data_IF_378948788327
#
_entry.id   IF_378948788327
#
_cell.length_a   1.000
_cell.length_b   1.000
_cell.length_c   1.000
_cell.angle_alpha   90.00
_cell.angle_beta   90.00
_cell.angle_gamma   90.00
#
_symmetry.space_group_name_H-M   'P 1'
#
loop_
_entity.id
_entity.type
_entity.pdbx_description
1 polymer ?
#
# COMPACT_ATOMS: atom_id res chain seq x y z
N UNK A 1 -9.36 26.94 -12.66
CA UNK A 1 -9.25 26.96 -11.63
C UNK A 1 -9.41 25.69 -10.66
N UNK A 2 -8.44 25.46 -9.36
CA UNK A 2 -8.61 23.89 -9.16
C UNK A 2 -9.25 24.32 -7.99
N UNK A 3 -9.84 23.19 -7.72
CA UNK A 3 -11.05 23.01 -6.73
C UNK A 3 -9.98 21.80 -5.77
N UNK A 4 -9.86 22.38 -4.24
CA UNK A 4 -9.85 21.75 -3.15
C UNK A 4 -10.17 21.39 -2.76
N UNK A 5 -11.35 21.01 -2.84
CA UNK A 5 -12.57 20.54 -2.43
C UNK A 5 -12.16 18.78 -2.55
N UNK A 6 -11.32 18.13 -3.34
CA UNK A 6 -10.88 17.02 -3.66
C UNK A 6 -9.75 16.67 -4.03
N UNK A 7 -9.19 16.10 -3.21
CA UNK A 7 -7.75 15.50 -3.14
C UNK A 7 -7.66 14.31 -3.11
N UNK A 8 -7.06 13.76 -3.75
CA UNK A 8 -5.84 12.03 -4.22
C UNK A 8 -4.85 12.12 -3.74
N UNK A 9 -4.68 11.03 -2.51
CA UNK A 9 -3.09 10.98 -2.52
C UNK A 9 -2.72 9.40 -2.82
N UNK A 10 -1.40 9.36 -3.39
CA UNK A 10 -0.83 8.05 -3.82
C UNK A 10 0.54 7.61 -2.77
N UNK A 11 0.58 6.61 -2.06
CA UNK A 11 1.67 6.04 -1.72
C UNK A 11 1.97 4.79 -2.38
N UNK A 12 3.37 4.94 -2.87
CA UNK A 12 3.99 3.76 -3.00
C UNK A 12 4.83 2.74 -1.96
N UNK A 13 4.54 1.86 -1.52
CA UNK A 13 5.16 1.00 -0.98
C UNK A 13 5.90 -0.21 -1.25
N UNK A 14 6.73 -0.38 -0.66
CA UNK A 14 7.51 -1.73 -1.44
C UNK A 14 8.20 -2.65 -0.15
N UNK A 15 8.26 -4.06 -0.33
CA UNK A 15 8.95 -4.97 0.88
C UNK A 15 9.32 -5.73 -0.01
N UNK A 16 10.73 -5.73 0.32
CA UNK A 16 11.32 -6.70 -0.34
C UNK A 16 11.19 -8.12 -0.81
N UNK A 17 11.62 -8.33 -1.90
CA UNK A 17 10.61 -9.98 -2.60
C UNK A 17 9.42 -10.24 -2.20
N UNK A 18 8.74 -8.94 -2.73
CA UNK A 18 7.04 -9.21 -2.54
C UNK A 18 6.73 -8.35 -3.33
N UNK A 19 5.17 -8.85 -3.65
CA UNK A 19 4.40 -7.84 -5.30
C UNK A 19 3.91 -6.56 -4.46
N UNK A 20 4.53 -5.42 -5.53
CA UNK A 20 4.61 -4.09 -5.01
C UNK A 20 2.68 -3.63 -4.73
N UNK A 21 2.52 -3.11 -3.87
CA UNK A 21 1.18 -2.57 -3.66
C UNK A 21 1.37 -0.82 -3.84
N UNK A 22 0.49 0.48 -4.27
CA UNK A 22 0.33 1.02 -4.23
C UNK A 22 -1.08 1.73 -3.45
N UNK A 23 -0.83 2.56 -2.24
CA UNK A 23 -2.68 2.86 -1.80
C UNK A 23 -3.00 4.37 -2.29
N UNK A 24 -4.01 4.13 -3.10
CA UNK A 24 -4.76 5.75 -2.86
C UNK A 24 -5.56 6.13 -2.47
N UNK A 25 -5.55 7.37 -1.42
CA UNK A 25 -6.81 7.79 -0.38
C UNK A 25 -7.27 8.83 -1.02
N UNK A 26 -8.48 9.06 -0.53
CA UNK A 26 -9.41 10.25 -1.34
C UNK A 26 -9.82 11.28 -0.02
N UNK A 27 -9.47 12.44 -0.27
CA UNK A 27 -10.49 13.26 0.78
C UNK A 27 -11.44 14.35 0.02
N UNK A 28 -12.40 14.29 0.34
CA UNK A 28 -13.65 15.38 -0.09
C UNK A 28 -13.75 16.64 0.80
N UNK A 29 -13.66 17.62 0.83
CA UNK A 29 -13.96 19.19 1.74
C UNK A 29 -13.19 18.45 3.23
N UNK A 30 -12.08 18.27 2.80
CA UNK A 30 -10.87 18.44 4.30
C UNK A 30 -11.55 16.90 5.12
N UNK A 31 -12.26 15.69 4.36
CA UNK A 31 -12.91 15.02 4.88
C UNK A 31 -12.24 14.05 4.57
N UNK A 32 -11.61 12.34 5.03
CA UNK A 32 -11.56 11.03 4.33
C UNK A 32 -12.62 10.04 4.08
N UNK A 33 -12.63 10.39 2.22
CA UNK A 33 -13.58 9.77 1.00
C UNK A 33 -13.39 8.48 1.28
N UNK A 34 -13.56 7.55 2.07
CA UNK A 34 -12.86 5.98 2.52
C UNK A 34 -13.88 5.46 1.32
N UNK A 35 -14.73 5.33 0.55
CA UNK A 35 -15.20 4.82 -0.67
C UNK A 35 -14.59 5.29 -2.03
N UNK A 36 -14.04 6.27 -2.05
CA UNK A 36 -13.25 6.76 -3.17
C UNK A 36 -11.27 6.10 -2.95
N UNK A 37 -11.32 5.05 -1.72
CA UNK A 37 -9.70 4.56 -1.75
C UNK A 37 -9.68 3.47 -2.93
N UNK A 38 -8.64 3.30 -3.20
CA UNK A 38 -8.01 2.44 -4.26
C UNK A 38 -6.76 1.97 -3.75
N UNK A 39 -6.81 0.46 -4.20
CA UNK A 39 -5.59 -0.58 -3.60
C UNK A 39 -5.11 -0.79 -5.21
N UNK A 40 -4.27 -0.96 -5.20
CA UNK A 40 -3.28 -1.01 -6.72
C UNK A 40 -2.03 -1.94 -6.77
N UNK A 41 -2.36 -3.45 -7.42
CA UNK A 41 -1.30 -4.27 -7.05
C UNK A 41 -0.65 -3.98 -8.35
N UNK A 42 0.67 -3.53 -8.17
CA UNK A 42 1.43 -3.24 -9.18
C UNK A 42 2.43 -4.05 -9.20
N UNK A 43 2.99 -4.04 -11.25
CA UNK A 43 3.43 -5.33 -11.99
C UNK A 43 4.59 -5.23 -10.93
N UNK A 44 5.68 -6.31 -10.91
CA UNK A 44 6.63 -7.09 -11.12
C UNK A 44 7.62 -6.15 -11.68
N UNK A 45 8.81 -5.45 -11.07
CA UNK A 45 9.89 -4.21 -11.24
C UNK A 45 10.81 -4.08 -10.47
N UNK A 46 11.66 -3.74 -11.33
CA UNK A 46 13.33 -3.37 -10.19
C UNK A 46 13.24 -3.23 -8.49
N UNK A 47 14.11 -3.77 -8.25
CA UNK A 47 13.43 -3.37 -6.73
C UNK A 47 13.81 -1.70 -6.08
N UNK A 48 14.27 -1.21 -6.94
CA UNK A 48 14.27 0.86 -6.54
C UNK A 48 13.38 2.12 -7.48
N UNK A 49 12.06 1.26 -7.98
CA UNK A 49 11.84 1.94 -8.71
C UNK A 49 10.29 2.35 -8.68
N UNK A 50 10.25 3.10 -7.16
CA UNK A 50 9.28 3.60 -6.88
C UNK A 50 8.47 4.32 -8.61
N UNK A 51 9.49 4.89 -8.74
CA UNK A 51 8.74 5.95 -10.30
C UNK A 51 8.02 4.58 -11.29
N UNK A 52 7.99 3.84 -11.49
CA UNK A 52 7.17 3.25 -12.76
C UNK A 52 6.05 2.60 -11.57
N UNK A 53 6.28 2.48 -10.02
CA UNK A 53 4.84 1.87 -9.76
C UNK A 53 3.55 3.26 -9.73
N UNK A 54 4.19 4.64 -9.61
CA UNK A 54 3.68 5.81 -9.16
C UNK A 54 2.67 5.73 -11.20
N UNK A 55 3.79 5.56 -12.20
CA UNK A 55 3.69 5.91 -13.54
C UNK A 55 2.68 4.54 -14.10
N UNK A 56 2.16 3.73 -13.34
CA UNK A 56 1.31 2.78 -13.54
C UNK A 56 -0.20 2.69 -13.08
N UNK A 57 0.04 3.81 -11.73
CA UNK A 57 -0.89 4.15 -10.90
C UNK A 57 -1.75 5.25 -11.31
N UNK A 58 -0.91 6.49 -12.15
CA UNK A 58 -1.16 7.80 -12.96
C UNK A 58 -1.86 7.05 -14.09
N UNK A 59 -1.45 6.33 -14.50
CA UNK A 59 -1.95 5.74 -15.75
C UNK A 59 -3.18 4.87 -15.97
N UNK A 60 -3.19 3.89 -14.88
CA UNK A 60 -4.84 3.94 -14.54
C UNK A 60 -5.46 4.97 -13.82
N UNK A 61 -5.62 6.04 -12.99
CA UNK A 61 -5.97 6.99 -12.95
C UNK A 61 -7.12 7.93 -14.21
N UNK A 62 -5.60 8.01 -15.30
CA UNK A 62 -6.01 8.41 -16.55
C UNK A 62 -6.58 7.45 -17.39
N UNK A 63 -6.76 6.95 -17.69
CA UNK A 63 -7.85 5.46 -17.83
C UNK A 63 -9.14 5.95 -17.74
N UNK A 64 -8.91 6.45 -16.35
CA UNK A 64 -10.65 5.94 -15.80
C UNK A 64 -11.33 7.87 -16.20
N UNK A 65 -10.32 8.43 -16.16
CA UNK A 65 -10.68 9.79 -16.45
C UNK A 65 -11.43 9.85 -17.68
N UNK A 66 -10.68 9.13 -18.84
CA UNK A 66 -11.08 9.14 -20.00
C UNK A 66 -12.46 8.11 -20.34
N UNK A 67 -12.59 7.65 -19.39
CA UNK A 67 -13.65 6.66 -19.20
C UNK A 67 -14.90 7.75 -18.48
N UNK A 68 -14.82 8.94 -18.41
CA UNK A 68 -15.70 10.07 -18.03
C UNK A 68 -15.89 9.80 -16.37
N UNK A 69 -14.70 9.20 -15.72
CA UNK A 69 -14.40 9.53 -14.05
C UNK A 69 -13.97 10.61 -13.56
N UNK A 70 -14.39 11.22 -13.14
CA UNK A 70 -14.58 12.87 -11.92
C UNK A 70 -12.74 12.88 -11.85
N UNK A 71 -11.94 14.06 -12.21
CA UNK A 71 -10.71 14.36 -11.53
C UNK A 71 -10.74 15.15 -10.37
N UNK A 72 -9.59 15.00 -9.52
CA UNK A 72 -9.45 15.63 -8.14
C UNK A 72 -9.41 17.13 -8.88
N UNK A 73 -9.25 17.83 -7.89
CA UNK A 73 -8.48 19.28 -8.13
C UNK A 73 -7.29 18.95 -7.68
N UNK A 74 -6.86 18.20 -6.51
CA UNK A 74 -5.25 18.09 -6.54
C UNK A 74 -5.09 16.46 -6.36
N UNK A 75 -3.95 16.48 -6.46
CA UNK A 75 -3.45 15.27 -6.83
C UNK A 75 -1.60 14.82 -5.95
N UNK A 76 -1.68 14.12 -4.82
CA UNK A 76 -0.43 14.34 -4.14
C UNK A 76 0.20 13.17 -4.26
N UNK A 77 1.90 13.09 -4.26
CA UNK A 77 2.14 11.69 -4.56
C UNK A 77 3.06 11.80 -3.05
N UNK A 78 3.37 10.91 -2.53
CA UNK A 78 4.20 10.22 -1.31
C UNK A 78 5.48 10.34 -1.71
N UNK A 79 6.28 11.56 -1.86
CA UNK A 79 7.43 10.98 -2.55
C UNK A 79 8.41 11.97 -2.66
N UNK A 80 9.56 12.58 -3.49
CA UNK A 80 10.48 14.04 -3.85
C UNK A 80 10.47 14.03 -5.06
N UNK A 81 11.07 14.78 -5.45
CA UNK A 81 10.97 15.52 -6.85
C UNK A 81 10.38 14.83 -8.26
N UNK A 82 11.77 13.65 -7.95
CA UNK A 82 11.48 12.31 -9.08
C UNK A 82 10.37 12.00 -9.28
N UNK A 83 9.14 11.18 -8.57
CA UNK A 83 8.13 11.18 -8.32
C UNK A 83 6.87 12.02 -8.61
N UNK A 84 7.62 13.08 -8.40
CA UNK A 84 6.77 14.57 -8.96
C UNK A 84 6.59 14.63 -9.94
N UNK A 85 8.12 14.35 -10.76
CA UNK A 85 8.02 14.59 -12.39
C UNK A 85 7.61 13.50 -13.42
N UNK A 86 7.39 12.52 -12.40
CA UNK A 86 6.82 11.27 -13.38
C UNK A 86 5.24 11.94 -13.21
N UNK A 87 4.38 11.83 -12.26
CA UNK A 87 3.11 11.81 -12.30
C UNK A 87 2.80 13.56 -13.39
N UNK A 88 3.82 14.64 -13.09
CA UNK A 88 3.38 15.45 -14.10
C UNK A 88 3.56 15.17 -15.33
N UNK A 89 4.62 14.30 -16.15
CA UNK A 89 4.51 13.93 -17.08
C UNK A 89 3.68 12.90 -17.58
N UNK A 90 2.50 12.11 -16.73
CA UNK A 90 1.80 11.22 -17.08
C UNK A 90 0.61 12.14 -17.64
N UNK A 91 0.02 12.80 -16.06
CA UNK A 91 -0.87 14.33 -16.79
C UNK A 91 -1.10 14.93 -17.59
N UNK A 92 0.43 15.56 -17.74
CA UNK A 92 0.29 16.50 -19.60
C UNK A 92 -0.47 15.64 -20.49
N UNK A 93 -0.52 14.37 -20.80
CA UNK A 93 -1.36 13.89 -21.76
C UNK A 93 -2.83 14.26 -21.60
N UNK A 94 -3.17 14.74 -20.62
CA UNK A 94 -5.06 14.93 -20.90
C UNK A 94 -4.70 16.55 -20.32
N UNK A 95 -6.10 16.74 -20.64
CA UNK A 95 -6.61 18.46 -20.84
C UNK A 95 -7.33 18.33 -19.13
N UNK A 96 -7.43 17.99 -18.36
CA UNK A 96 -8.65 18.06 -17.60
C UNK A 96 -7.39 17.40 -16.71
N UNK A 97 -6.67 18.08 -16.03
CA UNK A 97 -5.10 17.34 -14.77
C UNK A 97 -6.08 18.37 -13.70
N UNK A 98 -5.37 17.28 -12.66
CA UNK A 98 -5.19 18.17 -11.04
C UNK A 98 -4.16 18.98 -10.98
N UNK A 99 -3.93 19.91 -9.94
CA UNK A 99 -2.62 20.33 -9.33
C UNK A 99 -2.31 19.06 -9.32
N UNK A 100 -0.88 18.59 -9.25
CA UNK A 100 -0.17 17.52 -8.52
C UNK A 100 1.19 18.71 -8.13
N UNK A 101 0.97 18.01 -6.50
CA UNK A 101 2.12 18.33 -5.49
C UNK A 101 2.90 16.63 -5.51
N UNK A 102 3.91 16.71 -4.62
CA UNK A 102 4.43 16.10 -4.03
C UNK A 102 5.29 16.05 -2.25
N UNK A 103 5.18 15.43 -1.36
CA UNK A 103 5.71 14.92 0.07
C UNK A 103 6.23 14.25 -0.01
N UNK A 104 8.05 14.70 0.50
CA UNK A 104 8.78 14.58 1.32
C UNK A 104 8.96 14.41 2.50
N UNK A 105 9.28 13.13 3.14
CA UNK A 105 10.17 13.71 4.55
C UNK A 105 11.32 14.59 4.53
N UNK A 106 11.70 15.01 5.74
CA UNK A 106 12.51 16.41 5.60
C UNK A 106 13.74 15.19 5.63
N UNK A 107 15.14 16.12 5.19
CA UNK A 107 16.50 15.49 5.04
C UNK A 107 17.10 15.01 6.52
N UNK A 108 18.30 14.11 6.53
CA UNK A 108 18.40 13.59 7.74
C UNK A 108 18.82 15.03 8.45
N UNK A 109 18.54 15.05 9.53
CA UNK A 109 18.48 16.48 10.39
C UNK A 109 17.89 17.39 10.33
N UNK A 110 16.29 17.62 9.30
CA UNK A 110 15.42 18.21 9.12
C UNK A 110 14.02 17.43 9.85
N UNK A 111 13.19 18.45 10.77
CA UNK A 111 12.28 17.35 11.21
C UNK A 111 10.70 17.38 10.12
N UNK A 112 11.12 18.36 9.23
CA UNK A 112 10.19 19.15 8.70
C UNK A 112 10.00 18.03 7.01
N UNK A 113 8.39 17.93 6.77
CA UNK A 113 8.26 17.24 5.33
C UNK A 113 8.79 18.73 4.07
N UNK A 114 9.14 18.09 3.25
CA UNK A 114 8.86 19.45 2.13
C UNK A 114 8.50 18.56 1.23
N UNK A 115 7.42 20.11 0.59
CA UNK A 115 5.92 20.10 -0.85
C UNK A 115 6.96 20.68 -1.60
N UNK A 116 6.71 19.93 -2.79
CA UNK A 116 7.14 20.55 -4.13
C UNK A 116 6.04 20.41 -5.10
N UNK A 117 5.98 21.57 -5.63
CA UNK A 117 4.99 21.73 -6.94
C UNK A 117 5.78 22.08 -8.04
N UNK A 118 5.07 21.62 -9.50
CA UNK A 118 5.75 21.65 -10.72
C UNK A 118 6.26 23.46 -10.79
N UNK A 119 7.12 23.51 -11.66
CA UNK A 119 7.27 24.73 -12.16
C UNK A 119 6.38 26.04 -12.48
N UNK A 120 6.12 27.05 -11.98
CA UNK A 120 7.62 28.15 -11.13
C UNK A 120 7.82 27.88 -10.05
N UNK A 121 6.65 26.82 -9.10
CA UNK A 121 6.77 26.81 -8.13
C UNK A 121 7.81 26.30 -7.04
N UNK A 122 7.95 24.85 -7.31
CA UNK A 122 9.16 24.06 -7.11
C UNK A 122 8.87 23.70 -5.68
N UNK A 123 9.77 23.83 -4.32
CA UNK A 123 10.25 23.75 -3.82
C UNK A 123 9.01 24.72 -2.84
N UNK A 124 8.34 24.18 -1.99
CA UNK A 124 7.32 25.08 -1.08
C UNK A 124 7.32 24.83 0.47
N UNK A 125 7.88 26.05 1.04
CA UNK A 125 8.28 26.46 2.64
C UNK A 125 6.99 26.52 3.05
N UNK A 126 6.00 25.69 4.14
CA UNK A 126 5.58 26.69 5.31
C UNK A 126 5.76 26.39 6.42
N UNK A 127 5.44 27.49 7.82
CA UNK A 127 5.64 27.03 9.05
C UNK A 127 4.95 26.20 9.85
N UNK A 128 5.85 25.40 10.70
CA UNK A 128 5.31 24.30 11.10
C UNK A 128 3.89 24.20 12.12
N UNK A 129 3.48 25.25 12.10
CA UNK A 129 2.38 25.53 12.47
C UNK A 129 1.21 26.34 11.89
N UNK A 130 1.56 25.74 10.76
CA UNK A 130 0.29 26.24 9.48
C UNK A 130 -0.74 25.31 9.13
N UNK A 131 -1.90 25.93 9.51
CA UNK A 131 -2.95 24.36 9.21
C UNK A 131 -2.82 23.75 7.41
N UNK A 132 -2.80 24.05 6.41
CA UNK A 132 -2.83 23.82 5.61
C UNK A 132 -1.41 22.71 5.44
N UNK A 133 -0.22 22.82 5.82
CA UNK A 133 1.16 22.14 6.07
C UNK A 133 0.52 20.88 6.81
N UNK A 134 -0.06 20.84 8.14
CA UNK A 134 -0.40 19.80 8.78
C UNK A 134 -1.20 19.08 8.19
N UNK A 135 -2.48 19.54 7.45
CA UNK A 135 -3.37 19.27 6.33
C UNK A 135 -2.63 18.33 5.62
N UNK A 136 -1.71 18.72 4.96
CA UNK A 136 -1.20 17.76 3.55
C UNK A 136 -0.32 16.67 4.64
N UNK A 137 0.32 17.28 5.63
CA UNK A 137 0.89 15.79 6.08
C UNK A 137 -0.01 14.55 6.84
N UNK A 138 -1.86 15.12 7.46
CA UNK A 138 -2.87 14.30 7.56
C UNK A 138 -3.05 13.30 6.38
N UNK A 139 -3.25 14.27 4.89
CA UNK A 139 -3.33 13.49 4.13
C UNK A 139 -2.64 12.25 3.69
N UNK A 140 -0.49 12.35 3.38
CA UNK A 140 0.29 11.77 3.15
C UNK A 140 0.13 10.11 4.43
N UNK A 141 -0.08 10.89 5.57
CA UNK A 141 -0.40 9.90 6.89
C UNK A 141 -1.40 8.61 6.98
N UNK A 142 -2.65 9.25 6.09
CA UNK A 142 -3.70 8.58 5.43
C UNK A 142 -3.42 7.54 4.52
N UNK A 143 -2.65 8.05 3.67
CA UNK A 143 -2.42 7.25 2.72
C UNK A 143 -1.58 6.22 2.54
N UNK A 144 -0.04 6.44 3.48
CA UNK A 144 1.25 6.03 3.99
C UNK A 144 0.39 4.76 5.10
N UNK A 145 -0.34 4.87 5.60
CA UNK A 145 -1.26 3.88 6.89
C UNK A 145 -1.99 3.15 5.87
N UNK A 146 -2.78 3.52 5.32
CA UNK A 146 -3.56 2.80 3.86
C UNK A 146 -2.89 1.56 3.38
N UNK A 147 -1.54 1.96 2.84
CA UNK A 147 -0.66 1.46 2.18
C UNK A 147 -0.06 0.15 2.56
N UNK A 148 0.46 0.57 4.11
CA UNK A 148 1.23 -0.86 4.80
C UNK A 148 0.47 -1.28 5.33
N UNK A 149 -0.77 -1.02 5.81
CA UNK A 149 -2.27 -2.20 5.91
C UNK A 149 -2.83 -2.77 5.13
N UNK A 150 -2.55 -2.12 3.85
CA UNK A 150 -3.12 -3.84 3.02
C UNK A 150 -1.61 -4.60 2.45
N UNK A 151 -0.29 -3.85 2.78
CA UNK A 151 0.79 -4.93 2.91
C UNK A 151 0.64 -6.07 3.60
N UNK A 152 0.23 -5.62 5.20
CA UNK A 152 0.62 -6.24 6.24
C UNK A 152 -0.50 -7.34 6.16
N UNK A 153 -1.72 -7.27 5.90
CA UNK A 153 -2.58 -8.02 5.28
C UNK A 153 -2.56 -8.80 4.33
N UNK A 154 -1.32 -8.61 3.00
CA UNK A 154 -1.33 -9.53 1.93
C UNK A 154 -0.41 -10.39 2.24
N UNK A 155 0.86 -9.65 3.32
CA UNK A 155 1.76 -10.64 3.64
C UNK A 155 1.45 -11.52 4.34
N UNK A 156 0.41 -11.66 5.84
CA UNK A 156 -0.63 -12.49 6.28
C UNK A 156 -0.96 -13.64 5.73
N UNK A 157 -0.85 -13.18 4.68
CA UNK A 157 -2.12 -13.77 3.15
C UNK A 157 -0.95 -14.66 2.77
N UNK A 158 0.43 -14.15 1.86
CA UNK A 158 1.06 -14.69 1.42
C UNK A 158 2.07 -15.63 2.40
N UNK A 159 2.45 -15.59 3.66
CA UNK A 159 3.05 -16.27 4.19
C UNK A 159 2.25 -17.55 5.28
N UNK A 160 0.71 -17.38 5.19
CA UNK A 160 -0.65 -18.04 5.95
C UNK A 160 -0.60 -19.17 3.88
N UNK A 161 0.22 -18.57 3.10
CA UNK A 161 -0.29 -19.11 1.40
C UNK A 161 1.33 -20.43 1.31
N UNK A 162 2.07 -19.85 1.51
CA UNK A 162 3.31 -20.68 1.30
C UNK A 162 3.90 -21.25 2.56
N UNK A 163 4.23 -21.64 3.33
CA UNK A 163 4.41 -22.15 4.38
C UNK A 163 3.66 -23.54 3.84
N UNK A 164 2.90 -23.76 4.46
CA UNK A 164 1.44 -25.20 4.15
C UNK A 164 1.38 -25.35 3.07
N UNK A 165 2.15 -24.88 1.79
CA UNK A 165 2.17 -25.51 0.05
C UNK A 165 3.65 -26.52 0.48
N UNK A 166 4.61 -25.67 1.44
CA UNK A 166 5.50 -27.40 1.13
C UNK A 166 5.53 -28.67 1.93
N UNK A 167 4.73 -28.48 2.67
CA UNK A 167 3.85 -29.75 3.32
C UNK A 167 3.73 -30.65 2.82
N UNK A 168 4.20 -31.85 2.55
CA UNK A 168 3.29 -32.64 1.31
C UNK A 168 2.40 -33.58 1.85
N UNK A 169 1.18 -33.37 1.71
CA UNK A 169 -0.12 -33.40 1.92
C UNK A 169 -1.30 -32.69 2.30
N UNK A 170 -0.72 -31.37 2.95
CA UNK A 170 -1.47 -30.30 2.90
C UNK A 170 -1.70 -29.59 1.12
N UNK A 171 -2.94 -29.59 1.48
CA UNK A 171 -4.12 -29.29 -0.25
C UNK A 171 -4.49 -27.81 0.39
N UNK A 172 -5.17 -26.96 -0.82
CA UNK A 172 -5.99 -25.87 -0.64
C UNK A 172 -7.25 -25.88 0.69
N UNK A 173 -7.60 -26.85 0.28
CA UNK A 173 -9.31 -27.04 1.47
C UNK A 173 -8.31 -27.34 2.62
N UNK A 174 -7.27 -27.95 3.25
CA UNK A 174 -7.05 -28.52 4.72
C UNK A 174 -6.65 -26.78 5.34
N UNK A 175 -6.11 -26.29 4.00
CA UNK A 175 -5.06 -25.19 4.50
C UNK A 175 -5.93 -24.24 4.93
N UNK A 176 -6.99 -24.00 4.47
CA UNK A 176 -8.15 -22.96 4.65
C UNK A 176 -9.11 -23.27 6.15
N UNK A 177 -8.62 -24.43 5.97
CA UNK A 177 -9.40 -25.01 7.39
C UNK A 177 -8.77 -24.53 8.69
N UNK A 178 -6.90 -25.21 8.31
CA UNK A 178 -6.27 -24.58 9.49
C UNK A 178 -6.61 -23.56 10.12
N UNK A 179 -6.14 -22.02 9.11
CA UNK A 179 -5.98 -21.14 8.70
C UNK A 179 -7.49 -20.49 9.53
N UNK A 180 -8.44 -20.73 9.27
CA UNK A 180 -9.91 -20.38 9.58
C UNK A 180 -9.78 -20.80 11.45
N UNK A 181 -9.56 -21.68 11.50
CA UNK A 181 -9.81 -22.60 12.63
C UNK A 181 -8.94 -21.76 13.66
N UNK A 182 -7.59 -21.73 13.43
CA UNK A 182 -6.47 -20.99 14.53
C UNK A 182 -6.51 -19.70 13.98
N UNK A 183 -7.33 -18.61 13.69
CA UNK A 183 -7.37 -17.66 13.59
C UNK A 183 -6.72 -17.00 12.47
N UNK A 184 -5.19 -17.49 12.13
CA UNK A 184 -4.00 -17.36 10.70
C UNK A 184 -2.78 -18.07 11.75
N UNK A 185 -1.36 -17.35 10.76
CA UNK A 185 -0.53 -18.05 11.50
C UNK A 185 -0.16 -18.11 12.38
N UNK A 186 -0.30 -16.78 13.63
CA UNK A 186 0.02 -16.99 14.59
C UNK A 186 -0.70 -17.63 15.81
N UNK A 187 -1.91 -18.07 15.60
CA UNK A 187 -2.75 -18.89 16.52
C UNK A 187 -2.32 -20.43 16.28
N UNK A 188 -1.74 -20.68 14.87
CA UNK A 188 -1.51 -21.93 14.08
C UNK A 188 0.18 -22.50 14.96
N UNK A 189 0.34 -21.04 15.42
CA UNK A 189 2.06 -21.48 16.27
C UNK A 189 1.84 -21.82 17.81
N UNK A 190 0.67 -21.41 18.61
CA UNK A 190 0.39 -21.30 19.28
C UNK A 190 -0.12 -22.80 19.63
N UNK A 191 -0.88 -23.44 18.99
CA UNK A 191 -1.14 -25.05 18.45
C UNK A 191 -0.72 -26.03 18.97
N UNK A 192 -1.10 -26.63 20.08
CA UNK A 192 -0.83 -28.31 19.95
C UNK A 192 -0.90 -28.96 18.53
N UNK A 193 -0.21 -29.94 19.21
CA UNK A 193 -0.09 -31.14 18.17
C UNK A 193 -1.69 -31.71 18.05
N UNK A 194 -2.34 -32.36 19.55
CA UNK A 194 -3.74 -32.24 19.68
C UNK A 194 -4.66 -31.27 19.10
N UNK A 195 -4.10 -30.19 19.23
CA UNK A 195 -5.18 -29.28 18.96
C UNK A 195 -5.11 -29.22 17.20
N UNK A 196 -4.45 -29.41 16.41
CA UNK A 196 -4.29 -29.96 15.13
C UNK A 196 -4.90 -30.73 14.25
N UNK A 197 -4.54 -32.19 15.25
CA UNK A 197 -5.94 -33.52 14.78
C UNK A 197 -7.20 -33.10 14.69
N UNK A 198 -7.75 -31.93 15.51
CA UNK A 198 -9.24 -31.78 15.60
C UNK A 198 -9.95 -31.26 14.36
N UNK A 199 -8.71 -30.65 13.56
CA UNK A 199 -9.04 -30.53 12.37
C UNK A 199 -9.31 -31.60 11.22
N UNK A 200 -10.59 -31.40 10.61
CA UNK A 200 -10.81 -32.75 9.42
C UNK A 200 -9.68 -32.85 8.66
N UNK A 201 -9.17 -33.68 8.37
CA UNK A 201 -8.27 -34.52 7.65
C UNK A 201 -6.47 -34.63 7.90
N UNK A 202 -6.76 -34.10 8.94
CA UNK A 202 -5.29 -33.91 9.94
C UNK A 202 -4.61 -34.91 10.37
N UNK A 203 -3.54 -35.82 9.78
CA UNK A 203 -3.44 -37.31 10.95
C UNK A 203 -2.27 -36.70 12.00
N UNK A 204 -2.32 -37.49 12.63
CA UNK A 204 -1.25 -37.20 13.82
C UNK A 204 0.31 -37.09 13.07
N UNK A 205 0.70 -37.94 12.04
CA UNK A 205 1.62 -37.47 11.32
C UNK A 205 1.98 -36.17 10.71
N UNK A 206 0.94 -35.99 10.16
CA UNK A 206 0.77 -34.18 9.33
C UNK A 206 1.00 -32.93 10.75
N UNK A 207 0.08 -33.54 11.36
CA UNK A 207 0.17 -32.30 12.54
C UNK A 207 1.64 -32.05 13.35
N UNK A 208 2.22 -33.45 13.64
CA UNK A 208 3.52 -33.08 13.94
C UNK A 208 4.79 -32.78 13.11
N UNK A 209 4.33 -32.85 11.38
CA UNK A 209 5.40 -32.10 10.35
C UNK A 209 5.24 -30.39 10.49
N UNK A 210 3.57 -29.96 10.53
CA UNK A 210 3.46 -28.72 10.55
C UNK A 210 4.05 -27.98 11.52
N UNK A 211 4.08 -28.81 13.30
CA UNK A 211 4.84 -28.22 14.08
C UNK A 211 6.25 -27.96 13.81
N UNK A 212 6.64 -29.08 13.45
CA UNK A 212 8.44 -29.38 13.62
C UNK A 212 8.71 -27.81 12.30
N UNK A 213 8.16 -27.54 11.33
CA UNK A 213 8.25 -26.64 9.96
C UNK A 213 7.76 -25.36 10.73
N UNK A 214 6.89 -25.30 11.36
CA UNK A 214 6.90 -24.12 12.24
C UNK A 214 8.14 -23.60 13.15
N UNK A 215 9.30 -24.44 13.25
CA UNK A 215 10.02 -24.31 14.60
C UNK A 215 10.92 -23.69 13.62
N UNK A 216 11.50 -24.44 12.19
CA UNK A 216 11.84 -24.06 11.09
C UNK A 216 12.53 -22.62 11.11
N UNK A 217 10.89 -21.85 11.04
CA UNK A 217 10.85 -20.52 10.57
C UNK A 217 11.20 -19.61 12.06
N UNK A 218 11.38 -20.37 12.52
CA UNK A 218 11.72 -19.31 14.09
C UNK A 218 13.58 -19.16 14.57
N UNK A 219 13.68 -19.68 13.80
CA UNK A 219 15.63 -19.75 13.88
C UNK A 219 16.01 -19.06 12.34
#
# INVERSE_FOLDING_TARGET
>A
HVDPTWIECVDVSHTFGQQRIGGLVCFREGKPYKSGYRLYNLSAGHQQDDYSGIEEIVRRRIKALREGGEAPGIFIVDGGMGQLGVAVKEFSKIENRPLILSIAKGRAGEEEDTIFAPPPLGRVDFKRDDPVYRFIQMVRDEAHRFAITAHRKKRQKGIRASFLCEIHGIGNRRKELLLKQFGGLKGLREASVSDLEKVPGITHGLACKIVEKLKEIES
#
